data_IF_347142055011
#
_entry.id   IF_347142055011
#
_cell.length_a   1.000
_cell.length_b   1.000
_cell.length_c   1.000
_cell.angle_alpha   90.00
_cell.angle_beta   90.00
_cell.angle_gamma   90.00
#
_symmetry.space_group_name_H-M   'P 1'
#
loop_
_entity.id
_entity.type
_entity.pdbx_description
1 polymer ?
#
# COMPACT_ATOMS: atom_id res chain seq x y z
N UNK A 1 -13.21 -16.10 0.45
CA UNK A 1 -13.33 -14.30 1.03
C UNK A 1 -11.57 -14.41 1.36
N UNK A 2 -11.12 -15.59 2.53
CA UNK A 2 -9.48 -15.17 3.08
C UNK A 2 -8.70 -15.24 1.77
N UNK A 3 -8.72 -16.63 0.87
CA UNK A 3 -8.44 -16.72 -0.06
C UNK A 3 -7.92 -15.08 -1.14
N UNK A 4 -9.01 -14.37 -1.35
CA UNK A 4 -9.10 -12.99 -2.04
C UNK A 4 -8.02 -11.80 -1.03
N UNK A 5 -8.72 -12.14 0.07
CA UNK A 5 -7.60 -10.91 1.13
C UNK A 5 -6.22 -11.46 1.24
N UNK A 6 -5.64 -12.37 0.92
CA UNK A 6 -4.48 -12.76 1.07
C UNK A 6 -3.98 -12.40 -0.54
N UNK A 7 -4.48 -12.44 -1.34
CA UNK A 7 -4.08 -12.01 -2.72
C UNK A 7 -3.96 -10.38 -3.06
N UNK A 8 -4.58 -9.67 -1.97
CA UNK A 8 -4.88 -8.67 -1.67
C UNK A 8 -3.96 -7.89 -0.66
N UNK A 9 -3.62 -8.80 -0.12
CA UNK A 9 -2.22 -8.18 1.09
C UNK A 9 -1.37 -8.47 0.20
N UNK A 10 -0.89 -9.50 -0.46
CA UNK A 10 -0.08 -10.41 -1.07
C UNK A 10 0.58 -9.13 -2.36
N UNK A 11 -0.60 -8.33 -2.92
CA UNK A 11 -0.52 -7.32 -3.66
C UNK A 11 -0.15 -6.11 -3.52
N UNK A 12 -0.78 -5.72 -1.92
CA UNK A 12 0.10 -4.35 -1.29
C UNK A 12 1.24 -4.73 -0.57
N UNK A 13 1.59 -5.42 -0.52
CA UNK A 13 3.75 -5.99 -0.80
C UNK A 13 3.87 -5.36 -1.35
N UNK A 14 3.68 -5.61 -2.67
CA UNK A 14 4.42 -5.74 -4.14
C UNK A 14 4.08 -4.20 -4.44
N UNK A 15 2.65 -3.20 -4.04
CA UNK A 15 2.49 -1.93 -4.38
C UNK A 15 3.51 -1.57 -3.65
N UNK A 16 3.58 -1.59 -2.37
CA UNK A 16 4.36 -0.59 -1.30
C UNK A 16 5.82 -0.68 -1.40
N UNK A 17 6.59 -1.87 -2.37
CA UNK A 17 8.46 -1.79 -2.54
C UNK A 17 8.09 -1.16 -3.86
N UNK A 18 7.00 -1.57 -4.78
CA UNK A 18 7.03 -0.73 -6.35
C UNK A 18 7.35 0.81 -5.75
N UNK A 19 6.32 1.37 -5.16
CA UNK A 19 7.06 3.03 -5.01
C UNK A 19 8.05 3.11 -3.50
N UNK A 20 8.42 2.45 -2.84
CA UNK A 20 9.53 2.85 -1.88
C UNK A 20 10.99 2.73 -3.02
N UNK A 21 11.00 1.64 -3.82
CA UNK A 21 12.12 1.11 -4.66
C UNK A 21 11.92 2.58 -6.20
N UNK A 22 10.75 3.22 -6.36
CA UNK A 22 10.76 4.56 -6.73
C UNK A 22 11.68 5.74 -6.11
N UNK A 23 10.96 5.61 -4.57
CA UNK A 23 11.52 6.92 -3.79
C UNK A 23 13.25 6.86 -3.98
N UNK A 24 13.72 5.74 -3.53
CA UNK A 24 14.79 5.19 -3.45
C UNK A 24 15.96 5.42 -4.40
N UNK A 25 15.67 4.89 -6.34
CA UNK A 25 16.14 5.75 -6.59
C UNK A 25 15.80 7.44 -7.11
N UNK A 26 15.00 8.16 -6.66
CA UNK A 26 15.22 9.22 -6.74
C UNK A 26 16.43 9.44 -5.74
N UNK A 27 16.53 9.15 -4.68
CA UNK A 27 17.43 9.29 -3.46
C UNK A 27 18.92 9.36 -3.98
N UNK A 28 19.18 7.97 -4.70
CA UNK A 28 20.39 7.60 -5.42
C UNK A 28 20.98 8.38 -6.37
N UNK A 29 20.34 9.09 -6.69
CA UNK A 29 20.49 9.76 -8.16
C UNK A 29 20.99 11.72 -7.50
N UNK A 30 20.54 12.04 -5.80
CA UNK A 30 20.79 12.96 -5.79
C UNK A 30 20.16 14.00 -5.43
N UNK A 31 20.81 15.25 -4.87
CA UNK A 31 19.54 16.00 -4.09
C UNK A 31 18.63 16.90 -5.55
N UNK A 32 19.74 17.19 -6.40
CA UNK A 32 19.61 18.23 -7.31
C UNK A 32 18.06 17.47 -8.39
N UNK A 33 18.33 15.92 -8.32
CA UNK A 33 17.54 15.27 -9.13
C UNK A 33 16.41 14.98 -7.92
N UNK A 34 16.65 14.62 -6.78
CA UNK A 34 15.57 14.60 -6.07
C UNK A 34 14.92 15.97 -5.80
N UNK A 35 15.31 17.37 -5.97
CA UNK A 35 14.44 19.03 -5.68
C UNK A 35 13.84 18.76 -6.99
N UNK A 36 14.11 18.39 -8.19
CA UNK A 36 13.50 18.78 -9.58
C UNK A 36 12.55 17.23 -9.46
N UNK A 37 12.41 16.15 -8.66
CA UNK A 37 11.09 15.50 -8.39
C UNK A 37 10.52 15.28 -7.48
N UNK A 38 10.81 16.22 -6.64
CA UNK A 38 10.14 16.47 -5.17
C UNK A 38 8.82 15.69 -4.84
N UNK A 39 7.48 16.69 -5.50
CA UNK A 39 6.62 16.19 -5.66
C UNK A 39 6.30 14.78 -6.22
N UNK A 40 6.69 14.25 -6.79
CA UNK A 40 6.91 12.57 -7.41
C UNK A 40 7.33 12.05 -6.48
N UNK A 41 8.24 12.45 -5.56
CA UNK A 41 9.22 11.29 -4.26
C UNK A 41 7.69 11.48 -3.27
N UNK A 42 7.24 12.71 -2.89
CA UNK A 42 6.46 12.88 -2.03
C UNK A 42 5.38 11.95 -1.64
N UNK A 43 4.67 12.22 -3.39
CA UNK A 43 3.52 11.13 -3.50
C UNK A 43 3.93 9.49 -3.81
N UNK A 44 4.89 9.24 -4.30
CA UNK A 44 5.35 7.96 -4.01
C UNK A 44 5.28 7.58 -2.37
N UNK A 45 6.33 8.02 -1.32
CA UNK A 45 6.01 7.94 -0.45
C UNK A 45 4.88 7.97 0.34
N UNK A 46 3.68 8.46 -0.10
CA UNK A 46 2.37 8.63 0.42
C UNK A 46 1.57 7.46 -0.21
N UNK A 47 1.93 7.33 -1.35
CA UNK A 47 1.04 5.86 -2.15
C UNK A 47 1.97 4.73 -1.37
N UNK A 48 3.05 4.26 -1.18
CA UNK A 48 3.36 3.44 -0.68
C UNK A 48 3.28 3.27 0.91
N UNK A 49 3.01 4.41 1.88
CA UNK A 49 2.45 4.33 2.86
C UNK A 49 1.23 3.92 3.13
N UNK A 50 0.10 4.64 2.27
CA UNK A 50 -1.00 3.87 2.07
C UNK A 50 -1.45 2.66 1.62
N UNK A 51 -0.38 1.82 0.89
CA UNK A 51 -0.88 0.58 0.08
C UNK A 51 -0.45 -0.26 1.36
N UNK A 52 0.84 -0.20 2.55
CA UNK A 52 1.33 -0.70 3.25
C UNK A 52 0.24 -0.70 4.49
N UNK A 53 -0.31 0.62 4.97
CA UNK A 53 -1.35 0.26 5.64
C UNK A 53 -2.58 -0.32 5.26
N UNK A 54 -3.54 -0.64 3.71
CA UNK A 54 -3.96 -1.98 3.99
C UNK A 54 -3.64 -3.11 4.15
N UNK A 55 -2.19 -3.63 3.50
CA UNK A 55 -1.68 -4.60 3.53
C UNK A 55 -1.50 -5.02 5.27
N UNK A 56 -1.26 -4.03 6.13
CA UNK A 56 -1.78 -4.49 7.79
C UNK A 56 -3.06 -4.78 7.78
N UNK A 57 -4.13 -4.12 7.67
CA UNK A 57 -5.66 -4.27 7.86
C UNK A 57 -5.80 -6.00 7.46
N UNK A 58 -5.28 -6.21 5.63
CA UNK A 58 -5.71 -7.45 5.38
C UNK A 58 -4.73 -8.44 5.99
N UNK A 59 -3.75 -8.45 6.53
CA UNK A 59 -3.12 -9.10 7.71
C UNK A 59 -3.49 -9.62 8.73
N UNK A 60 -4.32 -8.68 9.48
CA UNK A 60 -5.41 -8.33 10.94
C UNK A 60 -6.28 -9.61 10.92
N UNK A 61 -6.98 -9.23 9.73
CA UNK A 61 -8.16 -10.14 9.27
C UNK A 61 -8.00 -11.36 9.06
N UNK A 62 -6.34 -11.65 8.40
CA UNK A 62 -6.28 -13.40 7.89
C UNK A 62 -5.93 -13.67 8.77
N UNK A 63 -5.21 -12.81 10.15
CA UNK A 63 -5.09 -13.70 11.61
C UNK A 63 -5.94 -13.85 12.46
N UNK A 64 -7.60 -13.16 12.11
CA UNK A 64 -8.19 -13.43 13.09
C UNK A 64 -8.10 -12.45 14.35
N UNK A 65 -7.04 -11.49 14.08
CA UNK A 65 -6.85 -10.75 14.76
C UNK A 65 -7.88 -9.67 15.86
N UNK A 66 -7.56 -9.22 17.23
CA UNK A 66 -8.76 -8.80 17.81
C UNK A 66 -9.01 -7.18 17.18
N UNK A 67 -7.64 -6.80 16.63
CA UNK A 67 -7.90 -5.57 16.22
C UNK A 67 -8.89 -4.67 15.15
N UNK A 68 -9.68 -6.05 14.30
CA UNK A 68 -10.61 -5.97 13.63
C UNK A 68 -11.83 -5.33 14.05
N UNK A 69 -11.73 -5.76 15.38
CA UNK A 69 -13.49 -5.50 16.24
C UNK A 69 -12.86 -4.23 16.72
N UNK A 70 -11.72 -4.05 17.19
CA UNK A 70 -11.81 -3.09 18.32
C UNK A 70 -11.17 -1.65 17.37
N UNK A 71 -10.79 -1.90 15.99
CA UNK A 71 -10.96 -0.59 15.05
C UNK A 71 -11.93 -0.73 14.56
N UNK A 72 -13.02 -1.48 14.36
CA UNK A 72 -14.33 -1.25 13.59
C UNK A 72 -14.31 -1.35 11.84
N UNK A 73 -12.83 -2.26 11.80
CA UNK A 73 -12.53 -2.20 10.32
C UNK A 73 -13.28 -3.23 9.58
N UNK A 74 -14.32 -2.73 8.89
CA UNK A 74 -15.23 -3.32 7.52
C UNK A 74 -14.15 -4.17 6.35
N UNK A 75 -13.59 -5.14 6.62
CA UNK A 75 -12.69 -5.99 5.37
C UNK A 75 -13.21 -6.06 4.11
N UNK A 76 -14.46 -5.38 3.96
CA UNK A 76 -15.45 -6.13 2.89
C UNK A 76 -14.80 -4.26 1.89
N UNK A 77 -14.97 -3.57 2.72
CA UNK A 77 -14.94 -2.55 2.34
C UNK A 77 -13.47 -1.96 1.93
N UNK A 78 -12.87 -2.04 3.03
CA UNK A 78 -10.83 -1.85 2.71
C UNK A 78 -10.54 -2.38 1.86
N UNK A 79 -11.00 -3.99 1.38
CA UNK A 79 -10.85 -4.64 -0.04
C UNK A 79 -11.09 -3.79 -0.90
N UNK A 80 -12.28 -3.26 -0.61
CA UNK A 80 -13.00 -2.76 -2.45
C UNK A 80 -12.39 -1.35 -2.60
N UNK A 81 -11.91 -0.44 -1.67
CA UNK A 81 -11.32 0.94 -1.67
C UNK A 81 -9.76 0.47 -1.72
N UNK A 82 -9.12 -0.26 -1.67
CA UNK A 82 -7.82 -1.10 -2.02
C UNK A 82 -7.72 -1.17 -3.52
N UNK A 83 -8.45 -1.85 -3.96
CA UNK A 83 -8.76 -2.36 -5.18
C UNK A 83 -8.77 -0.81 -6.36
N UNK A 84 -10.00 -0.01 -5.88
CA UNK A 84 -10.56 0.68 -6.60
C UNK A 84 -9.06 2.23 -6.89
N UNK A 85 -8.43 2.70 -4.90
CA UNK A 85 -7.14 3.15 -5.26
C UNK A 85 -6.09 3.08 -6.01
N UNK A 86 -5.73 1.61 -6.58
CA UNK A 86 -4.54 0.84 -6.96
C UNK A 86 -5.36 0.22 -8.27
N UNK A 87 -5.98 0.72 -8.78
CA UNK A 87 -6.65 -0.09 -10.52
C UNK A 87 -6.31 -0.23 -10.92
N UNK A 88 -4.77 0.70 -11.20
CA UNK A 88 -3.67 0.40 -12.53
C UNK A 88 -3.14 -1.00 -12.18
N UNK A 89 -2.63 -1.29 -10.86
CA UNK A 89 -1.88 -2.43 -10.74
C UNK A 89 -3.05 -4.08 -10.59
N UNK A 90 -3.89 -3.87 -10.92
CA UNK A 90 -5.13 -4.59 -11.04
C UNK A 90 -5.24 -5.40 -12.47
N UNK A 91 -4.72 -3.90 -13.60
CA UNK A 91 -5.19 -4.05 -14.95
C UNK A 91 -3.96 -5.46 -15.61
#
# INVERSE_FOLDING_TARGET
MKDEIKLLRDKADEITAFYEQKVDSYLALGEELYNMNREHVEESIALAGTANRYRHKLAWYLLDSPLIKELDIDIEKEAADFKAQFVDFFK
#
